data_IF_492193856041
#
_entry.id   IF_492193856041
#
_cell.length_a   1.000
_cell.length_b   1.000
_cell.length_c   1.000
_cell.angle_alpha   90.00
_cell.angle_beta   90.00
_cell.angle_gamma   90.00
#
_symmetry.space_group_name_H-M   'P 1'
#
loop_
_entity.id
_entity.type
_entity.pdbx_description
1 polymer ?
#
# COMPACT_ATOMS: atom_id res chain seq x y z
N UNK A 1 18.32 8.25 19.82
CA UNK A 1 17.88 8.57 18.71
C UNK A 1 17.25 9.48 18.34
N UNK A 2 18.26 10.71 16.95
CA UNK A 2 17.88 12.28 17.35
C UNK A 2 16.49 12.37 16.50
N UNK A 3 16.26 13.62 16.92
CA UNK A 3 14.79 14.64 16.39
C UNK A 3 15.14 13.85 14.50
N UNK A 4 16.17 14.65 14.31
CA UNK A 4 16.93 14.29 12.64
C UNK A 4 16.57 13.07 11.64
N UNK A 5 16.86 12.16 12.82
CA UNK A 5 16.86 10.34 12.20
C UNK A 5 15.81 10.09 11.95
N UNK A 6 14.70 10.84 13.40
CA UNK A 6 13.01 10.16 13.26
C UNK A 6 12.13 10.78 11.96
N UNK A 7 12.82 12.76 11.76
CA UNK A 7 12.25 13.03 10.53
C UNK A 7 13.06 12.54 8.95
N UNK A 8 14.14 11.95 9.31
CA UNK A 8 14.69 11.51 7.64
C UNK A 8 13.82 10.01 7.79
N UNK A 9 14.05 9.90 8.28
CA UNK A 9 12.84 8.16 8.37
C UNK A 9 11.43 8.68 7.82
N UNK A 10 10.97 9.73 8.31
CA UNK A 10 9.53 10.12 7.95
C UNK A 10 9.00 11.07 6.54
N UNK A 11 10.06 10.90 5.77
CA UNK A 11 10.83 11.65 4.76
C UNK A 11 10.60 10.23 3.48
N UNK A 12 10.75 9.19 3.64
CA UNK A 12 11.16 7.76 2.79
C UNK A 12 9.17 7.26 2.69
N UNK A 13 8.56 8.32 2.02
CA UNK A 13 7.41 7.45 1.34
C UNK A 13 7.84 6.41 0.49
N UNK A 14 7.63 5.62 0.20
CA UNK A 14 7.76 4.32 -0.49
C UNK A 14 7.55 4.41 -1.75
N UNK A 15 8.34 5.19 -2.59
CA UNK A 15 8.35 6.08 -3.64
C UNK A 15 7.74 4.83 -4.80
N UNK A 16 6.90 5.36 -5.00
CA UNK A 16 5.74 5.08 -6.47
C UNK A 16 6.29 4.07 -7.38
N UNK A 17 7.18 3.98 -7.84
CA UNK A 17 8.26 3.42 -8.65
C UNK A 17 8.56 2.06 -8.15
N UNK A 18 8.65 1.49 -6.76
CA UNK A 18 8.85 0.36 -6.28
C UNK A 18 7.62 -0.44 -5.56
N UNK A 19 6.73 0.47 -5.80
CA UNK A 19 5.46 0.08 -5.39
C UNK A 19 5.21 -1.69 -5.67
N UNK A 20 4.51 -2.67 -5.59
CA UNK A 20 4.19 -4.07 -6.10
C UNK A 20 2.90 -3.98 -5.72
N UNK A 21 1.67 -2.80 -5.46
CA UNK A 21 0.66 -3.23 -5.59
C UNK A 21 0.21 -4.29 -4.19
N UNK A 22 0.93 -4.09 -3.17
CA UNK A 22 0.43 -5.50 -2.34
C UNK A 22 -0.87 -5.05 -1.44
N UNK A 23 -0.75 -3.95 -0.83
CA UNK A 23 -1.71 -3.66 -0.27
C UNK A 23 -2.72 -3.64 -1.36
N UNK A 24 -3.20 -3.22 -2.64
CA UNK A 24 -4.36 -3.28 -3.33
C UNK A 24 -4.59 -5.00 -3.55
N UNK A 25 -3.95 -6.05 -3.43
CA UNK A 25 -4.05 -7.41 -3.76
C UNK A 25 -4.57 -7.97 -2.50
N UNK A 26 -4.11 -7.24 -0.86
CA UNK A 26 -4.67 -7.90 -0.13
C UNK A 26 -5.58 -7.38 1.19
N UNK A 27 -5.54 -6.29 0.31
CA UNK A 27 -6.52 -4.97 2.13
C UNK A 27 -7.50 -4.54 1.53
N UNK A 28 -8.57 -5.39 2.20
CA UNK A 28 -9.81 -3.76 2.29
C UNK A 28 -9.82 -3.21 3.10
N UNK A 29 -10.11 -1.69 2.50
CA UNK A 29 -9.40 -0.38 3.59
C UNK A 29 -10.64 0.25 3.88
N UNK A 30 -10.84 0.82 5.42
CA UNK A 30 -12.14 1.41 5.61
C UNK A 30 -11.73 3.04 5.15
N UNK A 31 -12.97 3.58 4.45
CA UNK A 31 -12.87 4.22 4.07
C UNK A 31 -14.01 5.69 4.66
N UNK A 32 -13.99 7.11 4.47
CA UNK A 32 -15.60 8.09 5.06
C UNK A 32 -15.70 8.21 3.70
N UNK A 33 -17.05 8.80 4.46
CA UNK A 33 -18.16 9.25 3.14
C UNK A 33 -17.38 10.03 2.46
N UNK A 34 -16.88 11.08 2.48
CA UNK A 34 -15.69 11.72 1.25
C UNK A 34 -14.92 11.24 0.44
N UNK A 35 -14.24 10.05 0.94
CA UNK A 35 -13.65 9.37 -0.06
C UNK A 35 -14.07 8.32 -0.92
N UNK A 36 -15.64 7.92 0.03
CA UNK A 36 -16.69 7.30 -1.19
C UNK A 36 -17.12 7.83 -2.04
N UNK A 37 -17.39 8.87 -1.81
CA UNK A 37 -18.07 9.70 -2.95
C UNK A 37 -17.00 10.15 -4.20
N UNK A 38 -15.80 10.68 -3.43
CA UNK A 38 -14.65 10.37 -4.59
C UNK A 38 -14.31 9.21 -5.34
N UNK A 39 -13.91 7.97 -4.55
CA UNK A 39 -14.06 6.61 -5.26
C UNK A 39 -14.73 6.40 -5.99
N UNK A 40 -16.30 6.71 -5.74
CA UNK A 40 -17.21 6.56 -6.65
C UNK A 40 -16.85 7.80 -8.18
N UNK A 41 -16.88 8.63 -7.89
CA UNK A 41 -16.64 9.32 -9.53
C UNK A 41 -15.31 9.14 -10.10
N UNK A 42 -14.12 8.14 -9.45
CA UNK A 42 -13.29 7.67 -10.16
C UNK A 42 -13.76 6.06 -10.90
N UNK A 43 -14.23 5.77 -10.33
CA UNK A 43 -14.52 4.19 -10.70
C UNK A 43 -15.70 4.53 -11.83
N UNK A 44 -16.10 5.36 -12.11
CA UNK A 44 -17.11 5.94 -12.90
C UNK A 44 -16.84 6.41 -13.88
N UNK A 45 -15.10 7.11 -14.11
CA UNK A 45 -14.60 7.89 -14.82
C UNK A 45 -13.70 6.52 -15.91
N UNK A 46 -13.52 5.59 -14.78
CA UNK A 46 -12.68 4.43 -15.67
C UNK A 46 -13.31 3.17 -15.92
N UNK A 47 -15.24 3.66 -16.15
CA UNK A 47 -16.22 2.50 -16.26
C UNK A 47 -16.33 1.43 -15.34
N UNK A 48 -16.12 1.74 -14.35
CA UNK A 48 -15.84 0.75 -13.22
C UNK A 48 -17.27 0.78 -12.44
N UNK A 49 -17.73 -0.80 -12.32
CA UNK A 49 -19.26 -0.77 -11.41
C UNK A 49 -19.12 -0.35 -9.87
N UNK A 50 -19.68 0.65 -9.06
CA UNK A 50 -18.58 1.04 -8.24
C UNK A 50 -19.40 0.80 -7.04
N UNK A 51 -20.95 -0.25 -7.20
CA UNK A 51 -21.68 -1.10 -6.18
C UNK A 51 -20.43 -2.54 -5.90
N UNK A 52 -19.46 -3.33 -6.98
CA UNK A 52 -19.00 -3.98 -6.53
C UNK A 52 -17.77 -3.96 -6.03
N UNK A 53 -17.07 -2.55 -5.59
CA UNK A 53 -16.18 -2.02 -5.08
C UNK A 53 -15.94 -1.27 -3.44
N UNK A 54 -17.28 -0.52 -3.95
CA UNK A 54 -17.20 0.32 -2.18
C UNK A 54 -18.89 -0.28 -1.44
N UNK A 55 -18.64 -0.96 -0.60
CA UNK A 55 -19.47 -1.24 0.39
C UNK A 55 -19.57 -0.51 1.66
N UNK A 56 -21.31 -0.25 2.61
CA UNK A 56 -21.45 0.69 3.43
C UNK A 56 -22.37 -0.17 4.06
N UNK A 57 -21.83 -0.10 5.87
CA UNK A 57 -22.62 -0.86 6.52
C UNK A 57 -22.45 0.03 7.44
N UNK A 58 -23.89 0.58 8.14
CA UNK A 58 -24.37 1.92 8.50
C UNK A 58 -23.49 3.73 7.77
N UNK A 59 -23.05 4.07 8.79
CA UNK A 59 -22.27 5.18 8.96
C UNK A 59 -20.41 4.76 8.43
N UNK A 60 -19.75 3.60 8.30
CA UNK A 60 -19.06 2.73 7.74
C UNK A 60 -18.70 2.57 6.52
N UNK A 61 -17.49 3.02 5.52
CA UNK A 61 -17.65 2.61 4.31
C UNK A 61 -16.30 2.16 4.09
N UNK A 62 -16.53 0.78 3.18
CA UNK A 62 -15.15 0.38 2.83
C UNK A 62 -15.05 -0.06 1.20
N UNK A 63 -13.60 0.63 1.11
CA UNK A 63 -12.79 -0.13 -0.66
C UNK A 63 -12.53 -1.68 -0.11
N UNK A 64 -13.48 -2.72 -0.84
CA UNK A 64 -12.79 -3.99 -1.11
C UNK A 64 -11.15 -3.66 -1.88
N UNK A 65 -10.29 -4.78 -1.63
CA UNK A 65 -9.85 -5.72 -2.53
C UNK A 65 -9.95 -6.73 -2.78
N UNK A 66 -10.20 -6.89 -3.99
CA UNK A 66 -9.76 -8.41 -5.02
C UNK A 66 -9.64 -8.27 -6.32
N UNK A 67 -9.12 -8.04 -7.10
CA UNK A 67 -8.14 -7.15 -6.56
C UNK A 67 -9.02 -5.44 -6.44
N UNK A 68 -8.12 -4.61 -5.61
CA UNK A 68 -8.60 -3.35 -6.09
C UNK A 68 -8.60 -2.72 -7.11
N UNK A 69 -9.77 -1.93 -7.46
CA UNK A 69 -9.88 -1.65 -9.20
C UNK A 69 -9.22 -0.66 -9.64
N UNK A 70 -8.38 0.05 -9.15
CA UNK A 70 -7.08 1.42 -8.87
C UNK A 70 -6.03 0.43 -9.12
N UNK A 71 -6.26 -1.15 -9.50
CA UNK A 71 -4.79 -1.61 -9.51
C UNK A 71 -4.69 -1.62 -11.20
N UNK A 72 -3.49 -1.61 -11.73
CA UNK A 72 -3.14 -1.55 -13.24
C UNK A 72 -1.69 -1.73 -12.81
N UNK A 73 -0.74 -3.21 -13.65
CA UNK A 73 0.30 -2.86 -13.76
C UNK A 73 1.25 -3.20 -12.19
N UNK A 74 0.70 -3.59 -11.19
CA UNK A 74 0.89 -3.54 -10.06
C UNK A 74 1.19 -2.05 -9.25
N UNK A 75 0.23 -0.92 -10.27
CA UNK A 75 0.68 0.14 -9.77
C UNK A 75 -0.71 0.62 -9.12
N UNK A 76 -0.82 1.33 -8.34
CA UNK A 76 -2.40 2.68 -8.14
C UNK A 76 -2.74 3.53 -8.79
N UNK A 77 -3.28 3.66 -9.84
CA UNK A 77 -3.80 4.49 -10.94
C UNK A 77 -4.16 5.71 -9.90
N UNK A 78 -4.75 5.87 -9.34
CA UNK A 78 -5.18 6.90 -7.96
C UNK A 78 -4.09 7.47 -7.27
N UNK A 79 -2.71 7.64 -7.30
CA UNK A 79 -2.01 7.49 -6.46
C UNK A 79 -2.19 9.00 -5.46
N UNK A 80 -2.85 10.10 -6.24
CA UNK A 80 -2.45 11.82 -5.63
C UNK A 80 -3.88 11.55 -5.17
N UNK A 81 -5.00 10.57 -4.96
CA UNK A 81 -6.39 10.84 -4.62
C UNK A 81 -6.49 9.72 -3.48
N UNK A 82 -5.77 8.31 -3.26
CA UNK A 82 -5.52 7.25 -2.38
C UNK A 82 -6.27 8.38 -1.12
N UNK A 83 -7.07 7.26 -0.42
CA UNK A 83 -7.44 7.61 0.77
C UNK A 83 -6.50 7.29 1.95
N UNK A 84 -6.92 7.81 3.05
CA UNK A 84 -5.65 8.38 4.16
C UNK A 84 -5.42 6.71 4.54
N UNK A 85 -6.11 5.77 4.74
CA UNK A 85 -5.86 4.41 4.69
C UNK A 85 -5.40 3.90 3.81
N UNK A 86 -5.10 4.46 2.91
CA UNK A 86 -3.94 3.47 1.58
C UNK A 86 -2.88 4.55 1.07
N UNK A 87 -2.75 6.03 2.19
CA UNK A 87 -1.77 6.64 2.09
C UNK A 87 -0.78 6.17 3.08
N UNK A 88 -0.96 5.82 4.21
CA UNK A 88 -0.88 5.47 5.25
C UNK A 88 -0.09 4.29 5.47
N UNK A 89 -0.33 3.19 4.41
CA UNK A 89 0.33 1.70 3.92
C UNK A 89 1.83 1.99 3.67
N UNK A 90 3.08 1.87 4.65
CA UNK A 90 4.34 1.97 4.61
C UNK A 90 4.66 0.47 3.55
N UNK A 91 4.80 0.66 2.60
CA UNK A 91 5.40 -0.82 1.44
C UNK A 91 6.89 -1.14 2.27
N UNK A 92 7.05 -0.94 3.50
CA UNK A 92 8.25 -1.86 3.56
C UNK A 92 8.14 -3.14 3.61
N UNK A 93 8.53 -2.43 2.07
CA UNK A 93 9.59 -4.02 1.61
C UNK A 93 11.10 -4.32 2.90
N UNK A 94 10.84 -4.94 3.34
CA UNK A 94 12.07 -5.34 4.39
C UNK A 94 13.15 -5.77 3.10
N UNK A 95 13.48 -4.60 2.71
CA UNK A 95 14.65 -4.51 1.46
C UNK A 95 15.77 -4.49 2.36
N UNK A 96 16.60 -5.02 2.27
CA UNK A 96 17.86 -5.39 3.05
C UNK A 96 19.18 -3.82 3.20
N UNK A 97 18.41 -2.96 2.53
CA UNK A 97 19.04 -1.59 2.33
C UNK A 97 18.76 -0.78 3.49
N UNK A 98 17.75 -1.23 4.88
CA UNK A 98 17.51 -0.23 5.65
C UNK A 98 18.41 -0.20 6.81
N UNK A 99 18.66 0.60 7.28
CA UNK A 99 20.45 0.49 8.06
C UNK A 99 20.22 -0.58 9.49
N UNK A 100 18.95 -1.17 9.97
CA UNK A 100 18.68 -1.97 10.22
C UNK A 100 18.83 -3.09 9.87
N UNK A 101 18.85 -3.76 8.94
CA UNK A 101 19.32 -4.46 8.22
C UNK A 101 20.78 -4.79 7.67
N UNK A 102 21.44 -3.41 7.86
CA UNK A 102 22.96 -3.42 7.42
C UNK A 102 23.69 -3.28 8.87
N UNK A 103 22.62 -3.78 9.74
CA UNK A 103 23.69 -3.43 11.27
C UNK A 103 22.93 -4.78 12.03
N UNK A 104 22.49 -5.59 11.01
CA UNK A 104 21.81 -7.16 11.57
C UNK A 104 22.19 -8.22 10.74
N UNK A 105 23.53 -8.45 10.75
CA UNK A 105 23.92 -9.86 9.60
C UNK A 105 23.44 -10.75 9.94
N UNK A 106 22.83 -11.17 11.08
CA UNK A 106 22.18 -12.61 11.27
C UNK A 106 20.88 -12.09 10.52
N UNK A 107 19.82 -11.03 10.33
CA UNK A 107 18.43 -10.74 9.91
C UNK A 107 19.06 -11.00 8.52
N UNK A 108 19.69 -10.49 7.87
CA UNK A 108 20.19 -10.56 6.59
C UNK A 108 20.67 -12.06 6.22
N UNK A 109 21.34 -12.72 7.03
CA UNK A 109 21.84 -13.86 6.39
C UNK A 109 20.36 -14.96 6.24
N UNK A 110 19.09 -14.71 7.60
CA UNK A 110 18.04 -15.48 7.43
C UNK A 110 16.80 -14.97 6.27
N UNK A 111 17.26 -13.63 6.20
CA UNK A 111 16.14 -13.15 5.28
C UNK A 111 16.65 -13.82 3.87
N UNK A 112 17.98 -13.88 3.62
CA UNK A 112 18.61 -14.19 2.18
C UNK A 112 18.27 -15.59 1.74
N UNK A 113 18.26 -16.48 2.96
CA UNK A 113 17.96 -17.60 3.18
C UNK A 113 15.91 -17.79 3.09
N UNK A 114 15.51 -17.19 3.45
CA UNK A 114 14.08 -17.65 2.99
C UNK A 114 13.79 -16.81 1.92
N UNK A 115 14.43 -15.71 1.66
CA UNK A 115 13.41 -15.23 0.13
C UNK A 115 14.05 -15.87 -0.77
N UNK A 116 15.17 -16.97 -1.02
CA UNK A 116 15.72 -17.91 -1.84
C UNK A 116 14.53 -19.17 -1.60
N UNK A 117 14.16 -19.78 -0.35
CA UNK A 117 13.25 -20.54 -0.35
C UNK A 117 11.57 -20.31 -0.43
N UNK A 118 11.65 -18.86 -1.02
CA UNK A 118 10.09 -18.73 -1.48
C UNK A 118 10.13 -18.46 -2.21
N UNK A 119 11.30 -18.86 -3.73
CA UNK A 119 11.13 -18.69 -5.10
C UNK A 119 10.56 -17.11 -5.52
N UNK A 120 11.34 -16.15 -4.48
CA UNK A 120 10.72 -14.55 -5.08
C UNK A 120 11.75 -14.09 -6.11
N UNK A 121 12.55 -14.78 -6.49
CA UNK A 121 13.58 -14.22 -7.44
C UNK A 121 14.15 -15.59 -8.84
#
# INVERSE_FOLDING_TARGET
MSKEQAERLAKLDPPCHLCTGICCKQMAVEINRSEADNLIGLLLVLEKNPIKYIFSDGDMFKLAADPCPFLEDDKCVIYDHRPKACEAFNCIRALPTTEIMKKNADLRKLLGKYLKDSNIF
#
